data_IF_006804353941
#
_entry.id   IF_006804353941
#
_cell.length_a   1.000
_cell.length_b   1.000
_cell.length_c   1.000
_cell.angle_alpha   90.00
_cell.angle_beta   90.00
_cell.angle_gamma   90.00
#
_symmetry.space_group_name_H-M   'P 1'
#
loop_
_entity.id
_entity.type
_entity.pdbx_description
1 polymer ?
#
# COMPACT_ATOMS: atom_id res chain seq x y z
N UNK A 1 -16.45 -3.98 18.95
CA UNK A 1 -15.46 -3.61 19.75
C UNK A 1 -15.18 -2.62 19.14
N UNK A 2 -14.18 -1.56 20.38
CA UNK A 2 -14.06 -0.37 20.38
C UNK A 2 -12.89 -0.11 19.97
N UNK A 3 -12.36 0.78 18.60
CA UNK A 3 -11.07 0.80 18.10
C UNK A 3 -10.85 2.08 18.94
N UNK A 4 -9.35 1.86 19.76
CA UNK A 4 -8.82 2.90 20.11
C UNK A 4 -7.88 3.90 19.51
N UNK A 5 -8.73 4.94 18.86
CA UNK A 5 -7.99 5.63 18.18
C UNK A 5 -6.89 7.25 19.02
N UNK A 6 -6.50 7.26 19.27
CA UNK A 6 -5.53 8.61 19.53
C UNK A 6 -5.17 9.79 18.82
N UNK A 7 -5.62 10.74 18.51
CA UNK A 7 -5.29 11.87 17.33
C UNK A 7 -4.25 12.30 17.76
N UNK A 8 -2.74 12.55 17.48
CA UNK A 8 -1.65 13.07 17.83
C UNK A 8 -1.18 14.93 17.96
N UNK A 9 -2.36 15.69 17.01
CA UNK A 9 -1.96 16.73 16.98
C UNK A 9 -2.73 17.76 17.99
N UNK A 10 -2.10 18.56 18.19
CA UNK A 10 -2.86 19.98 18.71
C UNK A 10 -1.48 20.24 20.04
N UNK A 11 -0.32 21.26 19.22
CA UNK A 11 -0.56 22.74 20.43
C UNK A 11 0.99 23.40 19.38
N UNK A 12 0.75 24.63 19.48
CA UNK A 12 2.05 25.03 18.80
C UNK A 12 2.47 25.61 20.54
N UNK A 13 4.06 25.39 20.66
CA UNK A 13 4.53 26.34 21.27
C UNK A 13 5.33 27.53 21.22
N UNK A 14 5.02 28.80 21.21
CA UNK A 14 5.65 29.97 21.36
C UNK A 14 7.23 30.23 21.94
N UNK A 15 7.82 29.88 20.57
CA UNK A 15 9.27 31.01 21.39
C UNK A 15 9.62 31.88 20.85
N UNK A 16 10.09 32.89 21.58
CA UNK A 16 10.60 34.38 20.88
C UNK A 16 12.13 33.98 20.26
N UNK A 17 12.25 34.64 19.37
CA UNK A 17 13.83 34.32 18.41
C UNK A 17 14.23 35.93 19.12
N UNK A 18 15.52 35.29 19.88
CA UNK A 18 16.77 36.84 20.31
C UNK A 18 17.55 37.34 19.02
N UNK A 19 17.56 38.70 18.78
CA UNK A 19 18.24 38.55 17.53
C UNK A 19 20.14 38.83 18.30
N UNK A 20 20.68 38.63 16.95
CA UNK A 20 22.17 39.51 16.86
C UNK A 20 23.28 38.93 16.97
N UNK A 21 24.09 37.76 16.41
CA UNK A 21 25.39 38.68 16.20
C UNK A 21 26.08 38.31 14.92
N UNK A 22 26.45 38.75 14.10
CA UNK A 22 27.25 38.47 12.91
C UNK A 22 28.78 38.17 13.43
N UNK A 23 29.75 37.25 13.61
CA UNK A 23 30.85 36.96 13.46
C UNK A 23 31.50 35.96 12.23
N UNK A 24 32.00 36.52 11.37
CA UNK A 24 33.19 35.91 10.11
C UNK A 24 33.88 34.99 10.90
N UNK A 25 34.40 33.41 10.86
CA UNK A 25 36.08 32.94 10.68
C UNK A 25 35.47 31.95 10.11
N UNK A 26 36.45 31.30 8.76
CA UNK A 26 36.52 30.73 8.24
C UNK A 26 36.75 28.99 8.81
N UNK A 27 36.60 27.74 8.42
CA UNK A 27 37.20 27.13 8.37
C UNK A 27 36.85 25.82 7.60
N UNK A 28 37.75 25.60 7.13
CA UNK A 28 38.10 24.19 6.11
C UNK A 28 37.89 22.76 6.06
N UNK A 29 36.92 22.47 5.40
CA UNK A 29 36.64 21.27 6.06
C UNK A 29 37.61 19.95 4.73
N UNK A 30 38.73 19.18 5.37
CA UNK A 30 39.51 18.24 4.48
C UNK A 30 39.42 17.32 4.02
N UNK A 31 39.63 17.03 2.91
CA UNK A 31 39.53 15.99 1.46
C UNK A 31 39.70 14.95 1.92
N UNK A 32 38.64 13.76 1.19
CA UNK A 32 38.89 12.79 0.78
C UNK A 32 39.23 12.53 -0.21
N UNK A 33 40.63 12.00 0.27
CA UNK A 33 41.53 11.48 -0.89
C UNK A 33 42.46 10.55 -0.70
N UNK A 34 41.81 9.58 0.35
CA UNK A 34 43.00 8.62 0.70
C UNK A 34 42.51 7.00 0.44
N UNK A 35 41.62 6.85 -0.87
CA UNK A 35 41.12 5.22 -1.44
C UNK A 35 40.79 5.50 -2.90
N UNK A 36 42.30 5.86 -3.17
CA UNK A 36 42.26 5.11 -5.00
C UNK A 36 43.31 4.89 -5.57
N UNK A 37 44.44 3.85 -4.73
CA UNK A 37 45.83 4.01 -5.15
C UNK A 37 45.65 2.25 -5.22
N UNK A 38 44.87 1.83 -5.95
CA UNK A 38 45.74 0.04 -6.44
C UNK A 38 44.62 -0.21 -7.53
N UNK A 39 44.43 0.05 -8.66
CA UNK A 39 44.02 -0.51 -9.47
C UNK A 39 44.75 0.04 -10.89
N UNK A 40 46.40 -0.44 -11.49
CA UNK A 40 46.78 0.32 -12.83
C UNK A 40 46.13 -0.69 -13.81
N UNK A 41 45.74 0.04 -15.10
CA UNK A 41 45.25 -0.56 -16.19
C UNK A 41 46.30 -1.03 -16.80
N UNK A 42 46.63 -2.98 -16.90
CA UNK A 42 47.06 -3.40 -17.80
C UNK A 42 46.51 -4.07 -18.87
N UNK A 43 46.73 -3.86 -20.08
CA UNK A 43 45.85 -4.46 -21.16
C UNK A 43 46.32 -5.69 -21.36
N UNK A 44 45.41 -7.15 -21.67
CA UNK A 44 45.88 -7.78 -22.17
C UNK A 44 45.07 -8.39 -23.60
N UNK A 45 45.76 -8.11 -24.47
CA UNK A 45 45.59 -8.72 -25.49
C UNK A 45 45.19 -10.27 -25.45
N UNK A 46 43.90 -10.65 -26.04
CA UNK A 46 43.66 -12.38 -25.87
C UNK A 46 43.21 -12.66 -27.08
N UNK A 47 44.32 -13.25 -27.81
CA UNK A 47 44.01 -14.06 -29.02
C UNK A 47 43.31 -14.73 -29.07
N UNK A 48 42.00 -14.91 -30.26
CA UNK A 48 41.35 -16.05 -30.50
C UNK A 48 41.91 -17.23 -31.37
N UNK A 49 42.31 -18.33 -30.56
CA UNK A 49 42.20 -19.57 -31.72
C UNK A 49 40.65 -20.33 -31.74
N UNK A 50 40.25 -20.49 -32.88
CA UNK A 50 39.19 -21.46 -33.63
C UNK A 50 39.01 -22.01 -32.71
N UNK A 51 37.35 -22.31 -32.30
CA UNK A 51 36.81 -24.11 -32.21
C UNK A 51 35.79 -23.40 -30.54
N UNK A 52 34.57 -23.76 -31.62
CA UNK A 52 33.04 -24.63 -31.11
C UNK A 52 32.50 -23.24 -29.46
N UNK A 53 31.15 -23.26 -29.57
CA UNK A 53 30.22 -22.86 -28.71
C UNK A 53 30.26 -23.63 -27.75
N UNK A 54 29.81 -23.23 -26.27
CA UNK A 54 29.10 -23.54 -25.35
C UNK A 54 28.99 -22.22 -24.20
N UNK A 55 27.88 -21.97 -23.91
CA UNK A 55 27.51 -21.31 -22.43
C UNK A 55 28.63 -20.69 -21.18
N UNK A 56 28.65 -19.57 -21.34
CA UNK A 56 28.57 -19.19 -20.21
C UNK A 56 27.74 -17.38 -19.99
N UNK A 57 26.00 -17.57 -19.48
CA UNK A 57 25.09 -16.33 -19.32
C UNK A 57 25.80 -16.61 -17.48
N UNK A 58 24.92 -15.27 -17.09
CA UNK A 58 25.37 -14.84 -15.53
C UNK A 58 26.86 -14.55 -14.87
N UNK A 59 26.97 -13.12 -14.92
CA UNK A 59 27.60 -12.20 -13.87
C UNK A 59 27.42 -10.61 -14.19
N UNK A 60 26.59 -10.18 -14.94
CA UNK A 60 26.59 -8.75 -15.33
C UNK A 60 25.02 -7.91 -15.20
N UNK A 61 24.20 -8.56 -14.26
CA UNK A 61 23.41 -7.53 -13.80
C UNK A 61 22.53 -7.51 -12.67
N UNK A 62 23.98 -7.45 -11.48
CA UNK A 62 23.47 -7.14 -10.52
C UNK A 62 24.71 -5.31 -9.98
N UNK A 63 25.22 -5.29 -10.73
CA UNK A 63 25.84 -3.73 -10.86
C UNK A 63 24.98 -2.46 -11.15
N UNK A 64 24.25 -2.61 -12.04
CA UNK A 64 23.41 -1.56 -12.47
C UNK A 64 22.34 -0.99 -11.47
N UNK A 65 21.46 -1.81 -11.18
CA UNK A 65 20.83 -1.03 -9.61
C UNK A 65 21.10 -0.87 -8.80
N UNK A 66 22.38 -1.22 -8.16
CA UNK A 66 22.66 -0.37 -6.85
C UNK A 66 23.49 1.44 -7.27
N UNK A 67 23.56 1.03 -8.67
CA UNK A 67 24.50 2.55 -9.06
C UNK A 67 23.91 3.58 -9.15
N UNK A 68 22.55 2.81 -10.49
CA UNK A 68 21.40 3.81 -10.43
C UNK A 68 20.79 4.07 -9.22
N UNK A 69 20.79 3.88 -8.08
CA UNK A 69 20.20 3.71 -7.08
C UNK A 69 21.57 5.23 -6.29
N UNK A 70 23.05 5.12 -6.23
CA UNK A 70 24.30 5.78 -5.89
C UNK A 70 23.53 7.16 -6.80
N UNK A 71 23.73 6.90 -8.02
CA UNK A 71 23.68 8.34 -8.92
C UNK A 71 22.61 8.79 -8.70
N UNK A 72 20.89 8.42 -8.36
CA UNK A 72 20.03 9.06 -8.54
C UNK A 72 19.97 9.77 -6.49
N UNK A 73 20.85 9.04 -5.81
CA UNK A 73 21.12 9.94 -4.30
C UNK A 73 22.30 10.91 -4.84
N UNK A 74 22.81 11.13 -5.20
CA UNK A 74 23.98 12.33 -5.80
C UNK A 74 23.41 13.45 -6.78
N UNK A 75 21.90 12.87 -7.26
CA UNK A 75 21.32 13.90 -8.26
C UNK A 75 20.29 14.49 -7.07
N UNK A 76 19.88 14.02 -6.46
CA UNK A 76 19.26 14.60 -5.16
C UNK A 76 19.82 15.21 -4.26
N UNK A 77 21.00 15.42 -4.25
CA UNK A 77 21.73 16.47 -3.03
C UNK A 77 22.40 17.47 -3.60
N UNK A 78 22.27 17.77 -5.35
CA UNK A 78 22.90 18.99 -5.43
C UNK A 78 21.80 19.83 -6.45
N UNK A 79 21.06 20.69 -5.40
CA UNK A 79 20.45 21.99 -5.92
C UNK A 79 21.31 22.53 -6.52
N UNK A 80 21.07 23.07 -8.21
CA UNK A 80 22.04 23.68 -8.47
C UNK A 80 23.34 23.01 -9.20
N UNK A 81 23.10 22.30 -10.18
CA UNK A 81 24.05 21.97 -11.30
C UNK A 81 23.44 21.54 -12.88
N UNK A 82 23.25 22.55 -13.88
CA UNK A 82 23.29 21.90 -14.78
C UNK A 82 23.67 21.39 -15.71
N UNK A 83 22.93 20.13 -16.05
CA UNK A 83 23.36 18.76 -16.56
C UNK A 83 23.76 18.89 -18.16
N UNK A 84 25.00 18.75 -18.33
CA UNK A 84 25.47 18.29 -19.73
C UNK A 84 24.28 18.28 -20.52
N UNK A 85 24.62 18.43 -21.43
CA UNK A 85 23.52 18.72 -23.05
C UNK A 85 23.88 16.68 -23.52
N UNK A 86 24.82 16.28 -23.10
CA UNK A 86 24.85 14.47 -23.60
C UNK A 86 24.11 13.74 -22.88
N UNK A 87 23.32 13.94 -21.67
CA UNK A 87 22.95 12.42 -21.01
C UNK A 87 21.28 12.82 -21.05
N UNK A 88 20.91 13.79 -21.86
CA UNK A 88 19.61 14.29 -22.12
C UNK A 88 18.97 13.07 -23.39
N UNK A 89 19.35 13.05 -24.28
CA UNK A 89 19.62 12.59 -24.84
C UNK A 89 19.13 10.74 -25.49
N UNK A 90 19.53 10.14 -24.36
CA UNK A 90 19.59 8.67 -24.13
C UNK A 90 18.68 8.17 -22.71
N UNK A 91 17.84 9.13 -22.17
CA UNK A 91 16.91 8.49 -21.07
C UNK A 91 15.53 8.15 -21.58
N UNK A 92 15.17 7.19 -21.91
CA UNK A 92 13.75 7.35 -22.22
C UNK A 92 13.12 8.15 -21.57
N UNK A 93 11.90 8.93 -22.04
CA UNK A 93 11.27 9.84 -21.19
C UNK A 93 10.42 9.18 -20.20
N UNK A 94 10.62 9.33 -18.56
CA UNK A 94 10.17 8.36 -17.90
C UNK A 94 8.87 9.27 -17.52
N UNK A 95 7.69 8.69 -17.98
CA UNK A 95 6.56 9.26 -18.40
C UNK A 95 6.16 9.47 -16.43
N UNK A 96 6.01 10.33 -15.27
CA UNK A 96 5.63 9.89 -14.28
C UNK A 96 4.36 9.27 -14.04
N UNK A 97 3.52 8.59 -15.38
CA UNK A 97 2.24 7.90 -14.87
C UNK A 97 2.24 6.91 -15.10
N UNK A 98 3.78 6.23 -15.16
CA UNK A 98 4.03 4.96 -14.79
C UNK A 98 4.94 4.41 -13.36
N UNK A 99 4.93 5.25 -12.69
CA UNK A 99 4.78 5.37 -11.27
C UNK A 99 3.88 5.43 -10.01
N UNK A 100 2.64 5.13 -10.85
CA UNK A 100 0.87 6.14 -9.78
C UNK A 100 0.65 4.37 -9.16
N UNK A 101 0.75 3.82 -7.91
CA UNK A 101 0.57 2.63 -7.90
C UNK A 101 -1.23 2.36 -7.93
N UNK A 102 -1.66 1.85 -8.66
CA UNK A 102 -3.02 1.02 -8.40
C UNK A 102 -4.49 1.70 -8.61
N UNK A 103 -4.20 2.96 -8.23
CA UNK A 103 -5.57 3.70 -7.09
C UNK A 103 -6.39 4.41 -8.05
N UNK A 104 -6.01 5.14 -9.33
CA UNK A 104 -6.41 6.12 -9.95
C UNK A 104 -6.52 5.55 -11.46
N UNK A 105 -6.92 4.61 -11.84
CA UNK A 105 -7.79 4.32 -13.10
C UNK A 105 -9.26 3.62 -13.23
N UNK A 106 -9.89 4.76 -13.76
CA UNK A 106 -11.48 3.97 -14.05
C UNK A 106 -11.05 3.48 -15.59
N UNK A 107 -10.13 2.81 -15.72
CA UNK A 107 -10.16 2.09 -16.91
C UNK A 107 -11.46 0.64 -16.42
N UNK A 108 -11.18 0.60 -17.92
CA UNK A 108 -12.88 -0.70 -18.46
C UNK A 108 -11.36 -1.90 -17.90
N UNK A 109 -12.24 -2.64 -16.59
CA UNK A 109 -10.50 -3.70 -16.95
C UNK A 109 -11.63 -4.60 -17.79
N UNK A 110 -10.38 -4.91 -18.62
CA UNK A 110 -10.48 -6.29 -19.32
C UNK A 110 -10.11 -7.68 -18.50
N UNK A 111 -10.69 -8.18 -17.98
CA UNK A 111 -10.68 -9.58 -16.94
C UNK A 111 -10.36 -10.13 -17.43
N UNK A 112 -9.44 -11.03 -17.92
CA UNK A 112 -9.84 -12.75 -18.21
C UNK A 112 -10.81 -13.02 -17.61
N UNK A 113 -10.80 -14.52 -18.48
CA UNK A 113 -12.57 -15.37 -18.44
C UNK A 113 -12.81 -16.08 -16.65
N UNK A 114 -11.39 -16.44 -16.76
CA UNK A 114 -10.79 -17.01 -15.43
C UNK A 114 -10.68 -15.49 -13.83
N UNK A 115 -10.62 -14.69 -14.48
CA UNK A 115 -10.45 -13.68 -13.34
C UNK A 115 -12.26 -13.13 -12.76
N UNK A 116 -12.81 -13.48 -13.90
CA UNK A 116 -14.61 -13.01 -13.97
C UNK A 116 -15.11 -14.45 -13.32
N UNK A 117 -14.66 -15.54 -13.33
CA UNK A 117 -15.16 -16.78 -13.00
C UNK A 117 -14.98 -16.81 -11.50
N UNK A 118 -13.76 -16.49 -11.07
CA UNK A 118 -13.06 -16.32 -9.62
C UNK A 118 -14.00 -15.35 -8.86
N UNK A 119 -13.55 -14.05 -9.26
CA UNK A 119 -14.60 -12.65 -9.04
C UNK A 119 -16.06 -13.23 -8.73
N UNK A 120 -16.89 -14.25 -9.72
CA UNK A 120 -17.94 -14.35 -9.50
C UNK A 120 -18.18 -15.33 -8.17
N UNK A 121 -16.98 -16.10 -8.27
CA UNK A 121 -16.57 -17.19 -6.92
C UNK A 121 -17.12 -16.73 -5.59
N UNK A 122 -16.48 -15.76 -5.84
CA UNK A 122 -15.19 -14.74 -4.04
C UNK A 122 -16.88 -13.90 -4.05
N UNK A 123 -17.52 -13.19 -4.80
CA UNK A 123 -19.23 -12.46 -4.82
C UNK A 123 -20.11 -13.34 -4.09
N UNK A 124 -20.12 -14.39 -4.25
CA UNK A 124 -21.26 -15.02 -3.76
C UNK A 124 -20.73 -15.98 -2.61
N UNK A 125 -19.69 -15.93 -2.50
CA UNK A 125 -19.43 -16.62 -1.15
C UNK A 125 -19.33 -15.38 0.23
N UNK A 126 -18.69 -14.27 -0.58
CA UNK A 126 -18.95 -12.73 0.62
C UNK A 126 -20.34 -12.70 0.69
N UNK A 127 -21.38 -12.69 -0.48
CA UNK A 127 -22.23 -12.92 -0.40
C UNK A 127 -23.19 -13.91 1.23
N UNK A 128 -22.79 -14.97 1.09
CA UNK A 128 -23.40 -15.81 1.99
C UNK A 128 -22.89 -15.40 3.36
N UNK A 129 -21.66 -15.11 3.26
CA UNK A 129 -21.04 -14.28 4.63
C UNK A 129 -21.97 -13.78 5.40
N UNK A 130 -22.80 -12.39 4.49
CA UNK A 130 -23.43 -11.06 4.81
C UNK A 130 -24.88 -11.57 5.02
N UNK A 131 -25.73 -12.48 4.33
CA UNK A 131 -26.95 -12.91 3.93
C UNK A 131 -27.10 -13.33 5.32
N UNK A 132 -26.59 -14.06 6.31
CA UNK A 132 -26.77 -14.30 7.69
C UNK A 132 -27.45 -13.11 8.33
N UNK A 133 -26.84 -12.09 8.04
CA UNK A 133 -27.45 -10.75 8.81
C UNK A 133 -28.24 -10.02 8.42
N UNK A 134 -28.66 -9.82 6.87
CA UNK A 134 -29.12 -8.76 6.55
C UNK A 134 -30.15 -9.34 5.19
N UNK A 135 -31.24 -7.91 4.98
CA UNK A 135 -31.82 -8.79 3.72
C UNK A 135 -30.72 -9.63 2.61
N UNK A 136 -31.53 -9.87 1.61
CA UNK A 136 -31.26 -10.36 0.46
C UNK A 136 -30.31 -9.75 -0.47
N UNK A 137 -31.20 -8.24 -0.59
CA UNK A 137 -30.32 -7.19 -1.60
C UNK A 137 -29.67 -6.42 -0.90
N UNK A 138 -29.39 -6.04 0.31
CA UNK A 138 -28.14 -5.30 0.96
C UNK A 138 -26.96 -6.19 1.04
N UNK A 139 -27.68 -7.56 1.01
CA UNK A 139 -25.75 -8.22 1.59
C UNK A 139 -25.46 -8.66 -0.33
N UNK A 140 -26.63 -8.77 -1.40
CA UNK A 140 -25.80 -8.52 -2.95
C UNK A 140 -25.03 -7.24 -3.00
N UNK A 141 -25.47 -6.44 -2.81
CA UNK A 141 -24.99 -4.87 -3.17
C UNK A 141 -23.71 -5.03 -2.49
N UNK A 142 -23.68 -5.07 -0.85
CA UNK A 142 -22.40 -4.60 0.13
C UNK A 142 -21.57 -6.14 -0.50
N UNK A 143 -21.75 -7.11 -1.01
CA UNK A 143 -20.53 -8.26 -1.33
C UNK A 143 -20.49 -7.80 -2.75
N UNK A 144 -20.88 -6.89 -3.57
CA UNK A 144 -20.84 -6.64 -4.55
C UNK A 144 -19.54 -5.47 -4.70
N UNK A 145 -19.64 -4.29 -3.60
CA UNK A 145 -18.99 -2.97 -3.35
C UNK A 145 -17.96 -3.75 -2.91
N UNK A 146 -17.83 -4.71 -2.42
CA UNK A 146 -16.61 -5.27 -1.33
C UNK A 146 -15.62 -5.85 -2.33
N UNK A 147 -16.27 -7.12 -3.25
CA UNK A 147 -15.64 -7.59 -4.38
C UNK A 147 -14.89 -6.87 -5.39
N UNK A 148 -15.87 -5.79 -6.27
CA UNK A 148 -15.40 -4.97 -7.27
C UNK A 148 -14.28 -3.72 -7.14
N UNK A 149 -14.49 -3.23 -5.63
CA UNK A 149 -12.82 -2.49 -4.94
C UNK A 149 -12.04 -2.94 -4.78
N UNK A 150 -12.56 -4.36 -3.95
CA UNK A 150 -11.08 -5.16 -3.67
C UNK A 150 -10.48 -6.02 -4.82
N UNK A 151 -10.80 -6.02 -5.99
CA UNK A 151 -10.15 -6.61 -7.30
C UNK A 151 -9.84 -5.40 -8.26
N UNK A 152 -10.58 -4.11 -8.33
CA UNK A 152 -9.73 -2.97 -8.81
C UNK A 152 -8.62 -2.22 -7.96
N UNK A 153 -8.32 -2.87 -6.71
CA UNK A 153 -6.85 -2.56 -5.83
C UNK A 153 -5.86 -3.62 -6.11
N UNK A 154 -6.35 -4.91 -6.33
CA UNK A 154 -5.94 -5.92 -6.42
C UNK A 154 -5.48 -6.51 -5.04
N UNK A 155 -6.63 -6.40 -4.02
CA UNK A 155 -6.31 -6.89 -2.78
C UNK A 155 -7.45 -8.00 -2.99
N UNK A 156 -7.26 -9.16 -2.41
CA UNK A 156 -8.11 -10.18 -2.24
C UNK A 156 -9.66 -10.06 -1.34
N UNK A 157 -10.32 -9.80 -1.85
CA UNK A 157 -12.10 -10.01 -1.62
C UNK A 157 -12.18 -10.71 -0.44
N UNK A 158 -11.85 -11.54 0.02
CA UNK A 158 -11.78 -12.56 0.95
C UNK A 158 -11.22 -11.60 2.50
N UNK A 159 -10.00 -11.31 2.16
CA UNK A 159 -9.21 -10.06 3.41
C UNK A 159 -10.01 -8.97 3.45
N UNK A 160 -10.94 -8.25 2.68
CA UNK A 160 -11.25 -7.07 2.82
C UNK A 160 -12.79 -7.61 3.36
N UNK A 161 -13.06 -8.36 3.26
CA UNK A 161 -14.86 -8.99 3.70
C UNK A 161 -14.08 -9.24 4.76
N UNK A 162 -13.23 -9.84 5.64
CA UNK A 162 -12.91 -10.26 7.03
C UNK A 162 -12.78 -8.85 7.71
N UNK A 163 -11.87 -7.78 7.20
CA UNK A 163 -11.66 -6.29 7.79
C UNK A 163 -13.26 -5.71 8.22
N UNK A 164 -13.41 -5.81 6.91
CA UNK A 164 -15.29 -5.18 7.22
C UNK A 164 -15.91 -5.97 8.10
N UNK A 165 -16.13 -7.15 8.27
CA UNK A 165 -16.33 -7.95 9.31
C UNK A 165 -16.28 -7.51 10.66
N UNK A 166 -14.86 -7.19 10.80
CA UNK A 166 -14.16 -6.66 12.65
C UNK A 166 -15.05 -5.56 12.63
N UNK A 167 -15.01 -4.52 11.47
CA UNK A 167 -14.99 -2.94 11.78
C UNK A 167 -16.19 -2.75 12.21
N UNK A 168 -17.40 -3.34 11.26
CA UNK A 168 -18.62 -2.70 11.56
C UNK A 168 -19.80 -4.20 11.01
N UNK A 169 -19.40 -5.33 10.95
CA UNK A 169 -20.43 -6.39 10.74
C UNK A 169 -21.05 -6.12 9.67
N UNK A 170 -20.24 -5.55 8.45
CA UNK A 170 -21.08 -4.90 7.45
C UNK A 170 -22.29 -4.22 7.60
N UNK A 171 -22.17 -3.66 8.90
CA UNK A 171 -23.07 -2.49 8.91
C UNK A 171 -22.67 -0.71 7.97
N UNK A 172 -23.50 -1.11 6.94
CA UNK A 172 -22.83 0.87 6.17
C UNK A 172 -23.16 1.45 6.66
N UNK A 173 -23.51 2.04 7.43
CA UNK A 173 -24.15 3.12 8.15
C UNK A 173 -23.36 3.68 9.41
N UNK A 174 -22.51 2.23 10.38
CA UNK A 174 -21.95 1.87 11.39
C UNK A 174 -20.95 3.27 11.55
N UNK A 175 -21.56 4.27 13.12
CA UNK A 175 -20.79 5.05 13.85
C UNK A 175 -20.13 4.62 14.56
N UNK A 176 -18.32 4.39 15.20
CA UNK A 176 -18.03 4.67 16.31
C UNK A 176 -18.35 5.67 17.26
N UNK A 177 -18.16 5.70 18.86
CA UNK A 177 -18.23 6.43 19.91
C UNK A 177 -16.82 7.39 19.50
N UNK A 178 -15.79 7.27 18.67
CA UNK A 178 -14.57 8.07 18.46
C UNK A 178 -14.56 8.76 17.23
N UNK A 179 -15.72 8.59 16.53
CA UNK A 179 -15.77 9.23 15.06
C UNK A 179 -15.68 8.24 13.72
N UNK A 180 -14.98 7.12 13.76
CA UNK A 180 -15.06 6.38 12.89
C UNK A 180 -16.05 5.92 11.91
N UNK A 181 -16.36 5.79 10.63
CA UNK A 181 -17.43 5.98 10.06
C UNK A 181 -17.55 4.63 8.84
N UNK A 182 -18.51 3.87 8.41
CA UNK A 182 -18.65 2.79 6.99
C UNK A 182 -18.42 1.61 7.45
N UNK A 183 -18.07 0.88 6.60
CA UNK A 183 -17.84 -0.12 6.54
C UNK A 183 -17.25 -0.81 7.13
N UNK A 184 -15.86 0.36 6.63
CA UNK A 184 -14.51 0.05 7.31
C UNK A 184 -14.10 1.03 8.19
N UNK A 185 -14.79 1.19 8.92
CA UNK A 185 -14.50 2.40 9.91
C UNK A 185 -13.27 3.63 9.68
N UNK A 186 -13.37 3.58 8.51
CA UNK A 186 -12.61 5.03 8.48
C UNK A 186 -12.82 6.14 8.83
N UNK A 187 -11.56 6.67 9.80
CA UNK A 187 -11.80 8.03 10.54
C UNK A 187 -11.61 9.15 9.42
N UNK A 188 -12.65 10.26 9.91
CA UNK A 188 -12.11 11.58 8.60
C UNK A 188 -10.91 12.09 8.35
N UNK A 189 -10.07 11.81 9.14
CA UNK A 189 -8.95 12.65 9.20
C UNK A 189 -8.05 11.50 8.51
N UNK A 190 -8.05 10.25 9.00
CA UNK A 190 -7.37 9.38 7.92
C UNK A 190 -7.97 9.20 6.67
N UNK A 191 -9.12 9.67 6.03
CA UNK A 191 -9.84 9.31 4.50
C UNK A 191 -9.34 10.72 3.80
N UNK A 192 -9.40 11.75 4.33
CA UNK A 192 -8.63 13.19 4.22
C UNK A 192 -7.21 12.99 3.81
N UNK A 193 -6.13 12.23 5.06
CA UNK A 193 -5.33 11.86 4.66
C UNK A 193 -4.24 11.45 3.50
N UNK A 194 -5.07 9.99 3.41
CA UNK A 194 -5.65 9.04 2.27
C UNK A 194 -5.90 9.43 1.48
N UNK A 195 -6.63 10.41 0.78
CA UNK A 195 -7.38 10.42 -0.42
C UNK A 195 -6.23 11.37 -1.13
N UNK A 196 -5.71 12.21 -0.08
CA UNK A 196 -4.98 13.26 -0.56
C UNK A 196 -3.25 12.96 -1.19
N UNK A 197 -2.79 12.15 -0.34
CA UNK A 197 -1.36 11.49 -1.03
C UNK A 197 -1.82 10.34 -2.14
N UNK A 198 -2.77 9.52 -2.44
CA UNK A 198 -3.08 8.62 -3.50
C UNK A 198 -3.49 9.51 -4.58
N UNK A 199 -3.85 10.95 -4.54
CA UNK A 199 -4.28 11.46 -5.51
C UNK A 199 -6.22 11.26 -5.80
N UNK A 200 -6.43 10.99 -4.89
CA UNK A 200 -8.44 10.65 -5.14
C UNK A 200 -9.26 12.29 -4.40
N UNK A 201 -9.83 12.64 -4.48
CA UNK A 201 -11.00 13.59 -4.36
C UNK A 201 -11.22 12.70 -2.88
N UNK A 202 -11.00 13.96 -2.18
CA UNK A 202 -11.07 13.86 -0.74
C UNK A 202 -13.11 14.76 -0.88
N UNK A 203 -14.25 13.62 -0.83
CA UNK A 203 -15.60 13.83 -0.69
C UNK A 203 -16.20 14.44 0.37
N UNK A 204 -15.33 14.65 1.86
CA UNK A 204 -16.28 15.19 3.01
C UNK A 204 -16.42 13.47 3.77
N UNK A 205 -16.25 13.95 5.19
CA UNK A 205 -16.80 13.06 6.06
C UNK A 205 -18.11 12.21 6.07
N UNK A 206 -19.19 13.08 5.66
CA UNK A 206 -20.53 12.65 5.23
C UNK A 206 -20.31 11.30 4.37
N UNK A 207 -19.67 11.69 3.27
CA UNK A 207 -19.34 10.51 2.06
C UNK A 207 -18.85 8.88 3.10
N UNK A 208 -18.15 9.41 3.91
CA UNK A 208 -17.65 7.86 4.70
C UNK A 208 -18.53 7.09 5.11
N UNK A 209 -20.01 7.14 4.92
CA UNK A 209 -21.33 6.41 5.35
C UNK A 209 -21.74 5.76 3.01
N UNK A 210 -21.60 6.25 2.39
CA UNK A 210 -20.89 5.12 1.59
C UNK A 210 -20.30 4.22 0.84
N UNK A 211 -20.69 3.29 0.74
CA UNK A 211 -20.04 2.12 0.84
C UNK A 211 -19.58 1.74 -0.47
N UNK A 212 -19.28 2.52 -1.16
CA UNK A 212 -17.95 2.49 -1.96
C UNK A 212 -17.15 2.83 -1.60
N UNK A 213 -17.83 4.56 -1.84
CA UNK A 213 -16.47 5.09 -0.94
C UNK A 213 -15.60 5.14 0.29
N UNK A 214 -16.52 4.40 1.00
CA UNK A 214 -15.58 3.71 2.20
C UNK A 214 -15.07 2.67 1.78
N UNK A 215 -15.67 1.55 1.00
CA UNK A 215 -14.39 0.49 1.32
C UNK A 215 -13.05 0.76 0.21
N UNK A 216 -13.45 2.05 -1.02
CA UNK A 216 -12.31 2.39 -1.92
C UNK A 216 -11.69 3.04 -0.42
N UNK A 217 -11.49 3.82 0.29
CA UNK A 217 -10.94 4.74 0.90
C UNK A 217 -9.70 3.86 2.15
N UNK A 218 -10.83 2.76 2.50
CA UNK A 218 -10.37 1.88 3.48
C UNK A 218 -9.47 1.05 2.93
N UNK A 219 -9.38 0.26 1.98
CA UNK A 219 -8.41 -0.24 1.29
C UNK A 219 -7.24 0.45 0.55
N UNK A 220 -7.47 1.57 0.29
CA UNK A 220 -6.33 2.44 -0.07
C UNK A 220 -5.41 3.01 1.49
N UNK A 221 -5.92 3.02 2.46
CA UNK A 221 -5.14 3.07 3.51
C UNK A 221 -4.56 1.89 4.01
N UNK A 222 -5.06 0.62 3.90
CA UNK A 222 -4.56 -0.80 4.00
C UNK A 222 -3.40 -0.61 3.21
N UNK A 223 -3.74 -0.54 1.99
CA UNK A 223 -2.20 -0.44 0.92
C UNK A 223 -1.00 0.53 1.63
N UNK A 224 -1.54 1.65 1.77
CA UNK A 224 -0.68 2.65 2.76
C UNK A 224 0.07 1.84 3.60
N UNK A 225 -0.26 1.03 4.60
CA UNK A 225 -0.21 0.92 5.98
C UNK A 225 0.53 -0.63 4.97
N UNK A 226 0.60 -1.24 4.40
CA UNK A 226 1.41 -2.52 3.91
C UNK A 226 2.82 -2.13 3.54
N UNK A 227 2.80 -0.79 2.39
CA UNK A 227 3.99 -0.34 2.40
C UNK A 227 5.26 0.31 3.02
N UNK A 228 4.13 1.01 4.33
CA UNK A 228 4.87 1.22 6.07
C UNK A 228 5.59 0.40 6.62
N UNK A 229 5.03 -1.54 6.70
CA UNK A 229 5.38 -1.86 7.00
C UNK A 229 5.99 -3.31 6.88
N UNK A 230 6.38 -2.92 5.50
CA UNK A 230 6.95 -4.31 4.34
C UNK A 230 6.13 -5.45 4.76
N UNK A 231 4.78 -5.46 4.19
CA UNK A 231 4.09 -6.08 3.96
C UNK A 231 3.54 -7.12 5.06
N UNK A 232 3.82 -6.60 6.31
CA UNK A 232 3.83 -7.54 7.01
C UNK A 232 2.34 -7.21 7.82
N UNK A 233 1.69 -8.58 7.19
CA UNK A 233 0.10 -8.30 7.34
C UNK A 233 -0.80 -7.97 8.73
N UNK A 234 0.37 -8.90 9.69
CA UNK A 234 -0.13 -8.72 11.38
C UNK A 234 0.15 -7.32 12.20
N UNK A 235 1.62 -6.85 11.98
CA UNK A 235 1.97 -5.01 11.58
C UNK A 235 0.45 -4.15 10.93
N UNK A 236 0.51 -4.25 9.59
CA UNK A 236 -0.50 -3.57 8.90
C UNK A 236 -2.30 -3.87 10.02
N UNK A 237 -2.84 -4.99 9.91
CA UNK A 237 -3.85 -4.91 11.04
C UNK A 237 -3.43 -4.05 12.07
N UNK A 238 -2.73 -4.42 13.16
CA UNK A 238 -2.49 -3.54 14.51
C UNK A 238 -2.31 -2.02 14.16
N UNK A 239 -1.50 -1.62 13.21
CA UNK A 239 -1.32 0.02 12.93
C UNK A 239 -3.18 0.08 12.00
N UNK A 240 -4.12 -0.55 11.25
CA UNK A 240 -5.28 -0.02 11.26
C UNK A 240 -5.87 0.19 12.18
N UNK A 241 -5.98 -0.78 13.11
CA UNK A 241 -6.79 -0.96 14.06
C UNK A 241 -6.10 0.36 15.72
N UNK A 242 -4.67 0.08 15.71
CA UNK A 242 -4.55 1.01 16.88
C UNK A 242 -3.46 2.28 16.20
N UNK A 243 -3.45 2.02 15.24
CA UNK A 243 -2.54 3.52 14.64
C UNK A 243 -1.09 3.49 14.16
N UNK A 244 -0.63 3.61 12.86
CA UNK A 244 0.95 3.40 13.27
C UNK A 244 1.54 3.92 13.61
N UNK A 245 1.88 5.16 13.99
CA UNK A 245 2.28 6.46 15.40
C UNK A 245 2.55 5.45 17.05
N UNK A 246 1.33 4.04 16.82
CA UNK A 246 1.20 3.88 18.08
C UNK A 246 2.17 2.29 18.40
N UNK A 247 1.90 1.76 16.60
CA UNK A 247 2.79 0.65 16.40
C UNK A 247 4.47 0.80 16.67
N UNK A 248 4.80 2.59 16.00
CA UNK A 248 5.94 2.48 16.01
C UNK A 248 6.90 2.86 17.23
N UNK A 249 5.98 3.17 18.04
CA UNK A 249 6.50 3.70 19.90
C UNK A 249 6.39 1.99 20.24
N UNK A 250 5.40 1.21 19.81
CA UNK A 250 5.39 -0.15 20.06
C UNK A 250 7.19 -0.84 20.01
N UNK A 251 7.04 -0.69 18.34
CA UNK A 251 8.45 -1.22 18.00
C UNK A 251 9.63 -1.03 18.29
N UNK A 252 9.64 0.46 19.57
CA UNK A 252 10.93 1.14 20.08
C UNK A 252 10.74 0.47 21.52
N UNK A 253 9.88 -0.07 22.22
CA UNK A 253 9.46 -0.54 23.47
C UNK A 253 8.91 0.31 24.22
N UNK A 254 8.46 1.36 23.95
CA UNK A 254 8.08 2.72 24.76
C UNK A 254 6.65 2.08 24.76
N UNK A 255 5.75 1.45 24.40
CA UNK A 255 4.29 1.19 24.24
C UNK A 255 4.01 -0.43 23.80
N UNK A 256 3.07 -0.96 24.56
CA UNK A 256 2.69 -2.10 23.89
C UNK A 256 0.85 -2.15 23.63
N UNK A 257 0.50 -2.80 22.37
CA UNK A 257 -0.20 -3.27 21.69
C UNK A 257 -1.76 -3.73 23.10
N UNK A 258 -2.44 -3.12 23.07
CA UNK A 258 -4.32 -4.04 23.82
C UNK A 258 -4.15 -5.04 22.99
N UNK A 259 -4.46 -6.17 24.23
CA UNK A 259 -5.14 -7.77 24.09
C UNK A 259 -5.86 -7.52 22.95
N UNK A 260 -7.06 -6.54 22.58
CA UNK A 260 -7.99 -6.36 21.78
C UNK A 260 -7.28 -5.54 20.35
N UNK A 261 -6.39 -5.26 20.17
CA UNK A 261 -5.83 -5.33 18.72
C UNK A 261 -4.94 -5.99 18.34
N UNK A 262 -4.17 -6.65 19.03
CA UNK A 262 -3.48 -8.63 18.55
C UNK A 262 -4.92 -9.65 18.36
N UNK A 263 -5.78 -9.23 19.23
CA UNK A 263 -6.97 -9.95 19.11
C UNK A 263 -7.72 -10.10 17.47
N UNK A 264 -8.33 -8.71 17.67
CA UNK A 264 -8.29 -7.80 16.06
C UNK A 264 -7.54 -8.74 14.92
N UNK A 265 -6.70 -8.73 15.25
CA UNK A 265 -5.62 -8.92 13.81
C UNK A 265 -5.46 -10.48 13.61
N UNK A 266 -5.39 -11.22 14.48
CA UNK A 266 -5.54 -12.69 14.69
C UNK A 266 -6.54 -12.70 14.33
N UNK A 267 -8.11 -12.72 14.30
CA UNK A 267 -8.83 -13.12 14.07
C UNK A 267 -9.25 -12.41 12.23
N UNK A 268 -9.03 -11.32 11.92
CA UNK A 268 -9.05 -10.97 10.29
C UNK A 268 -8.07 -12.17 9.80
N UNK A 269 -6.94 -12.14 10.43
CA UNK A 269 -6.00 -13.23 9.34
C UNK A 269 -6.84 -14.76 9.47
N UNK A 270 -7.85 -14.94 10.74
CA UNK A 270 -8.19 -16.20 10.45
C UNK A 270 -9.11 -16.93 10.20
N UNK A 271 -10.32 -15.65 9.87
CA UNK A 271 -11.38 -15.75 9.13
C UNK A 271 -10.77 -15.47 7.65
N UNK A 272 -9.75 -14.96 6.71
CA UNK A 272 -9.55 -14.63 5.62
C UNK A 272 -9.06 -16.08 5.30
N UNK A 273 -8.27 -16.95 6.05
CA UNK A 273 -7.61 -18.15 5.73
C UNK A 273 -8.61 -19.08 5.70
N UNK A 274 -9.09 -19.41 6.68
CA UNK A 274 -10.57 -20.23 6.84
C UNK A 274 -11.89 -20.04 5.55
N UNK A 275 -12.41 -18.44 5.02
CA UNK A 275 -12.76 -18.57 3.94
C UNK A 275 -11.76 -18.83 2.48
N UNK A 276 -10.83 -18.26 2.35
CA UNK A 276 -9.82 -18.89 1.33
C UNK A 276 -10.14 -20.38 1.34
N UNK A 277 -9.78 -21.58 2.52
CA UNK A 277 -10.14 -22.72 2.37
C UNK A 277 -11.60 -23.37 2.33
N UNK A 278 -12.42 -22.70 2.50
CA UNK A 278 -13.65 -22.88 2.63
C UNK A 278 -13.98 -22.93 1.01
N UNK A 279 -14.07 -21.65 0.21
CA UNK A 279 -13.93 -21.29 -1.05
C UNK A 279 -13.16 -22.14 -2.10
N UNK A 280 -12.55 -22.63 -1.42
CA UNK A 280 -11.77 -23.56 -2.43
C UNK A 280 -12.46 -25.44 -2.50
N UNK A 281 -12.74 -25.32 -1.22
CA UNK A 281 -13.77 -26.72 -0.79
C UNK A 281 -14.56 -26.50 -1.91
N UNK A 282 -15.52 -25.69 -1.25
CA UNK A 282 -16.53 -25.76 -2.36
C UNK A 282 -16.94 -25.08 -3.69
N UNK A 283 -15.63 -24.62 -4.64
CA UNK A 283 -15.56 -24.44 -5.80
C UNK A 283 -16.00 -24.88 -6.68
N UNK A 284 -16.32 -26.10 -6.54
CA UNK A 284 -17.78 -26.51 -7.66
C UNK A 284 -19.04 -26.14 -7.59
N UNK A 285 -19.18 -25.91 -6.06
CA UNK A 285 -20.66 -24.63 -6.00
C UNK A 285 -20.65 -23.52 -6.60
N UNK A 286 -19.92 -23.01 -6.69
CA UNK A 286 -19.54 -21.58 -7.33
C UNK A 286 -19.41 -21.23 -8.53
N UNK A 287 -18.63 -22.64 -9.35
CA UNK A 287 -18.42 -22.44 -10.37
C UNK A 287 -19.29 -22.60 -11.71
N UNK A 288 -21.18 -22.72 -11.30
CA UNK A 288 -22.04 -22.64 -12.66
C UNK A 288 -23.17 -21.38 -11.94
N UNK A 289 -22.80 -20.61 -11.41
CA UNK A 289 -23.30 -19.53 -10.64
C UNK A 289 -23.13 -18.19 -10.90
N UNK A 290 -23.97 -18.24 -12.39
CA UNK A 290 -23.55 -17.12 -13.86
C UNK A 290 -22.99 -15.66 -13.61
N UNK A 291 -22.42 -15.58 -14.66
CA UNK A 291 -21.71 -14.15 -14.62
C UNK A 291 -22.36 -12.67 -15.19
N UNK A 292 -23.36 -13.14 -15.10
CA UNK A 292 -24.75 -12.06 -16.10
C UNK A 292 -24.05 -10.97 -15.10
N UNK A 293 -23.97 -10.54 -14.11
CA UNK A 293 -23.89 -8.98 -13.47
C UNK A 293 -22.45 -8.69 -13.53
N UNK A 294 -21.35 -9.27 -14.02
CA UNK A 294 -19.58 -8.73 -14.60
C UNK A 294 -19.72 -8.50 -16.70
N UNK A 295 -21.13 -8.43 -16.82
CA UNK A 295 -20.81 -8.13 -18.01
C UNK A 295 -22.04 -6.27 -18.41
N UNK A 296 -21.99 -6.16 -17.13
CA UNK A 296 -22.28 -4.55 -16.74
C UNK A 296 -21.41 -3.57 -16.39
#
# INVERSE_FOLDING_TARGET
>A
MRANWASPYLRPAAGRIPSGRIIQHGTRWPLFSDICHKIRPGAVALTIPQGRLQFFSLFLLSASGALMVFLAALVNQSHNAELPSIIARSVPSISWDSWVPAFQRDQEYNFTLQQRREMASQLHFVREIIQNQFKRSDAEETAQIIVQESMRAGVDPLFVAAVVKAESSFKRNARSPVGAQGLMQVMPATGKFITKIRGLEWQGSGKLYEAKYNVRVGIAYLDYLKKLFDHDMQKVLVAYNWGPANLEKSLRGEKRPPSSTLKYAKTILGDHQKWRSDLHKNRAKYKYMGTSFLLS
#
